data_IF_150895556616
#
_entry.id   IF_150895556616
#
_cell.length_a   1.000
_cell.length_b   1.000
_cell.length_c   1.000
_cell.angle_alpha   90.00
_cell.angle_beta   90.00
_cell.angle_gamma   90.00
#
_symmetry.space_group_name_H-M   'P 1'
#
loop_
_entity.id
_entity.type
_entity.pdbx_description
1 polymer ?
#
# COMPACT_ATOMS: atom_id res chain seq x y z
N UNK A 1 35.03 -4.87 1.22
CA UNK A 1 33.88 -5.56 0.98
C UNK A 1 32.50 -4.86 0.49
N UNK A 2 31.87 -5.71 -0.22
CA UNK A 2 30.82 -5.13 -0.87
C UNK A 2 29.54 -5.78 -0.48
N UNK A 3 28.24 -4.94 0.08
CA UNK A 3 26.97 -5.02 0.45
C UNK A 3 26.23 -4.61 -0.82
N UNK A 4 26.26 -6.14 -1.61
CA UNK A 4 25.14 -5.60 -2.63
C UNK A 4 23.79 -5.73 -1.90
N UNK A 5 22.77 -4.31 -1.67
CA UNK A 5 21.45 -4.04 -1.46
C UNK A 5 20.40 -4.50 -2.12
N UNK A 6 19.61 -5.32 -1.85
CA UNK A 6 18.93 -6.28 -2.20
C UNK A 6 17.73 -4.86 -3.17
N UNK A 7 17.73 -5.16 -4.27
CA UNK A 7 16.90 -3.95 -5.03
C UNK A 7 15.69 -4.76 -4.86
N UNK A 8 14.41 -3.46 -4.37
CA UNK A 8 13.17 -3.65 -3.96
C UNK A 8 12.77 -3.31 -5.28
N UNK A 9 11.08 -4.31 -5.35
CA UNK A 9 10.10 -3.91 -6.39
C UNK A 9 9.11 -2.59 -5.94
N UNK A 10 9.26 -2.39 -4.84
CA UNK A 10 8.56 -1.07 -4.59
C UNK A 10 9.49 -0.08 -3.71
N UNK A 11 9.11 0.99 -4.32
CA UNK A 11 10.21 2.12 -4.11
C UNK A 11 9.75 3.18 -3.89
N UNK A 12 8.46 3.26 -4.63
CA UNK A 12 7.29 4.75 -4.35
C UNK A 12 6.22 4.26 -4.22
N UNK A 13 5.92 5.06 -2.87
CA UNK A 13 4.44 5.19 -2.66
C UNK A 13 3.66 5.79 -2.43
N UNK A 14 2.32 5.81 -3.03
CA UNK A 14 1.73 6.66 -2.42
C UNK A 14 0.69 6.36 -1.14
N UNK A 15 0.43 7.24 -0.51
CA UNK A 15 -0.34 7.27 0.85
C UNK A 15 -1.44 8.00 0.97
N UNK A 16 -2.52 6.86 1.17
CA UNK A 16 -4.13 7.71 1.14
C UNK A 16 -4.48 7.25 2.45
N UNK A 17 -4.63 8.76 3.43
CA UNK A 17 -4.85 8.64 4.85
C UNK A 17 -5.32 9.43 5.03
N UNK A 18 -6.79 9.13 5.87
CA UNK A 18 -7.47 10.50 5.97
C UNK A 18 -7.19 10.91 7.29
N UNK A 19 -6.52 10.33 8.34
CA UNK A 19 -6.31 10.47 9.72
C UNK A 19 -4.90 11.16 9.57
N UNK A 20 -4.49 12.32 9.87
CA UNK A 20 -3.78 13.13 10.56
C UNK A 20 -2.30 12.63 10.77
N UNK A 21 -2.76 11.93 12.08
CA UNK A 21 -1.28 11.20 12.45
C UNK A 21 -1.15 10.30 12.28
N UNK A 22 -2.21 9.36 11.69
CA UNK A 22 -1.89 8.46 11.42
C UNK A 22 -0.58 8.30 9.90
N UNK A 23 -1.23 9.49 9.16
CA UNK A 23 -0.49 10.07 7.84
C UNK A 23 0.66 9.94 8.06
N UNK A 24 0.74 10.94 8.97
CA UNK A 24 2.52 11.63 9.70
C UNK A 24 3.04 10.09 9.94
N UNK A 25 2.72 9.69 10.90
CA UNK A 25 3.44 8.50 11.22
C UNK A 25 3.75 7.03 10.43
N UNK A 26 3.02 7.06 9.52
CA UNK A 26 3.20 6.21 9.08
C UNK A 26 3.90 6.49 7.95
N UNK A 27 3.79 7.79 7.03
CA UNK A 27 5.40 8.48 6.05
C UNK A 27 6.26 8.42 6.79
N UNK A 28 6.25 8.64 8.00
CA UNK A 28 7.66 8.90 8.83
C UNK A 28 8.15 7.38 8.47
N UNK A 29 7.66 6.49 8.86
CA UNK A 29 8.23 5.02 9.32
C UNK A 29 8.99 4.89 8.41
N UNK A 30 7.74 5.07 7.00
CA UNK A 30 8.08 4.01 5.31
C UNK A 30 9.33 5.13 5.29
N UNK A 31 9.64 6.54 4.92
CA UNK A 31 10.66 6.69 4.83
C UNK A 31 12.07 6.25 5.25
N UNK A 32 11.98 6.21 6.85
CA UNK A 32 13.41 5.59 7.57
C UNK A 32 13.15 4.22 7.13
N UNK A 33 12.26 3.28 6.68
CA UNK A 33 12.49 2.49 5.93
C UNK A 33 13.60 2.19 4.64
N UNK A 34 13.06 3.48 3.82
CA UNK A 34 14.38 3.84 2.42
C UNK A 34 13.08 3.45 1.79
N UNK A 35 11.83 3.94 1.85
CA UNK A 35 10.54 4.01 0.70
C UNK A 35 10.50 5.67 0.53
N UNK A 36 10.38 5.76 -0.72
CA UNK A 36 9.94 7.15 -1.10
C UNK A 36 8.63 7.40 -1.40
N UNK A 37 8.14 8.56 -0.40
CA UNK A 37 6.57 8.82 -0.21
C UNK A 37 6.03 9.79 -1.35
N UNK A 38 5.79 9.33 -2.60
CA UNK A 38 5.23 10.38 -4.01
C UNK A 38 4.27 11.40 -3.14
N UNK A 39 3.48 10.95 -2.35
CA UNK A 39 2.70 11.92 -2.15
C UNK A 39 1.48 11.55 -1.07
N UNK A 40 1.57 12.32 0.13
CA UNK A 40 0.18 11.39 1.39
C UNK A 40 -1.02 12.54 0.80
N UNK A 41 -1.86 11.95 0.41
CA UNK A 41 -3.21 12.54 0.29
C UNK A 41 -3.88 12.08 1.26
N UNK A 42 -5.59 12.69 1.59
CA UNK A 42 -6.58 12.52 2.55
C UNK A 42 -7.77 12.31 1.91
N UNK A 43 -7.72 12.26 0.78
CA UNK A 43 -9.14 12.35 -0.40
C UNK A 43 -9.15 11.48 -1.09
N UNK A 44 -10.17 11.14 -1.92
CA UNK A 44 -10.43 9.97 -3.11
C UNK A 44 -9.82 11.19 -4.06
N UNK A 45 -10.07 12.30 -4.39
CA UNK A 45 -10.09 13.06 -5.67
C UNK A 45 -8.09 13.79 -5.49
N UNK A 46 -7.66 13.38 -4.16
CA UNK A 46 -6.45 13.79 -4.65
C UNK A 46 -5.68 12.72 -4.41
N UNK A 47 -6.27 11.28 -4.46
CA UNK A 47 -5.33 10.29 -4.68
C UNK A 47 -5.34 9.87 -6.20
N UNK A 48 -6.64 10.05 -6.62
CA UNK A 48 -7.11 10.02 -8.18
C UNK A 48 -6.48 11.02 -8.89
N UNK A 49 -5.87 12.01 -8.67
CA UNK A 49 -4.84 13.21 -9.27
C UNK A 49 -3.41 12.22 -9.18
N UNK A 50 -3.26 11.97 -7.79
CA UNK A 50 -1.85 11.60 -8.29
C UNK A 50 -1.41 10.29 -8.97
N UNK A 51 -2.60 9.32 -8.83
CA UNK A 51 -2.69 8.41 -9.95
C UNK A 51 -2.44 8.76 -11.20
N UNK A 52 -3.26 9.44 -11.44
CA UNK A 52 -3.43 10.15 -13.20
C UNK A 52 -2.17 11.08 -13.78
N UNK A 53 -1.51 11.42 -12.57
CA UNK A 53 -0.40 12.17 -12.84
C UNK A 53 0.52 11.49 -13.10
N UNK A 54 1.76 12.01 -13.41
CA UNK A 54 3.36 11.52 -14.28
C UNK A 54 4.09 10.66 -13.57
N UNK A 55 4.29 10.88 -11.62
CA UNK A 55 5.29 10.45 -11.31
C UNK A 55 4.98 8.73 -11.37
N UNK A 56 5.76 8.07 -10.96
CA UNK A 56 5.68 6.81 -11.21
C UNK A 56 5.36 6.28 -9.50
N UNK A 57 4.63 5.37 -9.41
CA UNK A 57 3.95 4.88 -8.14
C UNK A 57 4.04 3.13 -8.05
N UNK A 58 4.89 2.62 -7.37
CA UNK A 58 4.71 1.30 -7.48
C UNK A 58 3.53 0.75 -6.44
N UNK A 59 3.05 0.95 -5.35
CA UNK A 59 2.13 1.06 -4.49
C UNK A 59 1.21 1.83 -4.35
N UNK A 60 -0.40 1.72 -3.59
CA UNK A 60 -1.07 2.50 -3.15
C UNK A 60 -1.05 2.27 -1.89
N UNK A 61 -0.70 2.52 -0.74
CA UNK A 61 -1.13 2.34 0.65
C UNK A 61 -2.41 2.94 0.98
N UNK A 62 -3.83 2.43 1.41
CA UNK A 62 -5.13 3.05 0.89
C UNK A 62 -6.29 2.35 2.03
N UNK A 63 -6.27 3.82 2.64
CA UNK A 63 -7.88 3.87 3.39
C UNK A 63 -8.72 3.41 3.05
N UNK A 64 -9.67 2.56 2.52
CA UNK A 64 -10.92 2.23 2.33
C UNK A 64 -12.16 3.42 2.73
N UNK A 65 -12.28 4.00 4.19
CA UNK A 65 -12.88 5.27 4.09
C UNK A 65 -11.92 6.24 4.10
N UNK A 66 -12.28 7.24 3.17
CA UNK A 66 -11.86 8.84 3.26
C UNK A 66 -13.17 9.60 3.54
N UNK A 67 -12.51 10.85 3.18
CA UNK A 67 -13.87 11.66 4.04
C UNK A 67 -14.76 12.23 3.08
N UNK A 68 -14.32 12.07 1.49
CA UNK A 68 -15.12 12.65 0.49
C UNK A 68 -15.84 11.15 -0.58
N UNK A 69 -15.44 9.94 0.05
CA UNK A 69 -15.91 8.32 -0.71
C UNK A 69 -15.00 7.58 -0.43
N UNK A 70 -15.01 6.68 -0.90
CA UNK A 70 -14.64 5.08 -0.86
C UNK A 70 -13.64 5.02 -1.39
N UNK A 71 -12.68 4.15 -1.00
CA UNK A 71 -11.24 4.34 -1.47
C UNK A 71 -11.00 2.98 -2.24
N UNK A 72 -12.04 2.57 -2.83
CA UNK A 72 -12.41 1.14 -3.78
C UNK A 72 -12.18 2.09 -5.12
N UNK A 73 -12.63 3.25 -5.38
CA UNK A 73 -12.13 4.12 -6.70
C UNK A 73 -11.11 4.29 -6.50
N UNK A 74 -10.24 4.66 -5.77
CA UNK A 74 -9.02 4.66 -5.75
C UNK A 74 -8.25 3.30 -6.34
N UNK A 75 -8.67 2.47 -5.45
CA UNK A 75 -8.09 0.79 -5.82
C UNK A 75 -8.58 0.89 -7.31
N UNK A 76 -9.47 1.03 -7.75
CA UNK A 76 -10.37 1.13 -9.08
C UNK A 76 -8.87 1.53 -10.10
N UNK A 77 -8.98 2.57 -9.85
CA UNK A 77 -8.25 3.22 -10.73
C UNK A 77 -6.50 2.81 -11.13
N UNK A 78 -5.75 2.60 -9.99
CA UNK A 78 -4.52 2.07 -9.24
C UNK A 78 -4.94 0.79 -10.49
N UNK A 79 -5.25 0.01 -10.07
CA UNK A 79 -5.70 -1.61 -10.88
C UNK A 79 -5.88 -1.35 -12.16
N UNK A 80 -6.57 -0.29 -13.18
CA UNK A 80 -5.95 -0.06 -14.18
C UNK A 80 -4.81 0.62 -14.85
N UNK A 81 -4.01 1.08 -14.07
CA UNK A 81 -2.99 1.22 -14.34
C UNK A 81 -1.82 0.36 -13.58
N UNK A 82 -2.42 -0.96 -13.56
CA UNK A 82 -1.16 -1.83 -12.79
C UNK A 82 -0.38 -1.57 -12.13
N UNK A 83 -1.12 -0.59 -10.90
CA UNK A 83 -0.46 -0.39 -9.68
C UNK A 83 -0.55 -1.25 -9.09
N UNK A 84 0.38 -1.52 -7.79
CA UNK A 84 -0.22 -2.28 -6.54
C UNK A 84 -0.92 -1.80 -5.50
N UNK A 85 -1.93 -2.16 -4.89
CA UNK A 85 -2.85 -1.65 -3.75
C UNK A 85 -2.74 -2.59 -2.22
N UNK A 86 -2.08 -2.04 -1.53
CA UNK A 86 -2.77 -2.68 -0.13
C UNK A 86 -3.53 -1.42 0.72
N UNK A 87 -5.04 -2.56 1.03
CA UNK A 87 -5.27 -1.86 1.49
C UNK A 87 -4.90 -1.63 3.29
N UNK A 88 -5.28 -0.68 3.89
CA UNK A 88 -4.72 -0.69 5.67
C UNK A 88 -5.87 -0.35 6.01
N UNK A 89 -6.79 -1.03 6.91
CA UNK A 89 -8.34 -0.14 7.11
C UNK A 89 -8.50 -1.08 8.02
N UNK A 90 -9.60 -0.67 9.27
CA UNK A 90 -10.23 -1.63 10.15
C UNK A 90 -11.07 -2.84 9.56
N UNK A 91 -11.51 -2.41 8.49
CA UNK A 91 -12.48 -3.77 8.39
C UNK A 91 -12.29 -3.55 6.46
N UNK A 92 -11.72 -5.06 6.26
CA UNK A 92 -11.12 -4.81 4.55
C UNK A 92 -12.48 -5.34 3.86
N UNK A 93 -12.64 -4.76 2.78
CA UNK A 93 -13.95 -5.05 1.90
C UNK A 93 -14.00 -6.32 1.58
N UNK A 94 -15.28 -7.00 0.94
CA UNK A 94 -15.19 -7.79 0.27
C UNK A 94 -14.53 -8.28 -1.05
N UNK A 95 -14.85 -7.38 -1.61
CA UNK A 95 -14.25 -6.67 -3.23
C UNK A 95 -12.74 -6.26 -2.92
N UNK A 96 -11.94 -6.42 -1.90
CA UNK A 96 -10.48 -5.94 -2.25
C UNK A 96 -9.33 -7.02 -2.98
N UNK A 97 -10.44 -8.22 -2.72
CA UNK A 97 -9.63 -9.50 -3.42
C UNK A 97 -8.92 -9.11 -4.98
N UNK A 98 -10.56 -8.68 -5.72
CA UNK A 98 -10.12 -8.49 -7.09
C UNK A 98 -9.30 -7.08 -7.37
N UNK A 99 -9.01 -6.08 -6.50
CA UNK A 99 -8.56 -4.67 -6.98
C UNK A 99 -7.25 -4.66 -6.05
N UNK A 100 -6.92 -5.36 -5.15
CA UNK A 100 -5.53 -5.22 -4.20
C UNK A 100 -4.59 -6.89 -4.29
N UNK A 101 -3.44 -6.08 -3.88
CA UNK A 101 -2.87 -7.45 -3.42
C UNK A 101 -2.90 -8.05 -2.05
N UNK A 102 -3.73 -6.90 -1.14
CA UNK A 102 -3.76 -7.32 0.00
C UNK A 102 -4.36 -6.51 1.01
N UNK A 103 -4.60 -6.95 2.59
CA UNK A 103 -5.34 -5.29 3.00
C UNK A 103 -4.45 -5.75 4.60
N UNK A 104 -4.15 -5.16 4.96
CA UNK A 104 -3.66 -5.17 6.19
C UNK A 104 -4.52 -4.72 7.08
N UNK A 105 -5.01 -5.16 8.28
CA UNK A 105 -6.59 -5.06 9.37
C UNK A 105 -5.66 -3.70 10.57
N UNK A 106 -6.07 -2.76 10.60
CA UNK A 106 -5.95 -1.56 11.84
C UNK A 106 -6.25 -2.20 13.02
N UNK A 107 -6.33 -2.04 14.46
CA UNK A 107 -4.78 -1.51 14.37
C UNK A 107 -3.45 -2.96 14.22
N UNK A 108 -2.67 -2.02 13.99
CA UNK A 108 -1.01 -3.50 13.55
C UNK A 108 -0.26 -2.64 14.49
N UNK A 109 0.43 -3.40 14.32
CA UNK A 109 2.56 -2.86 14.77
C UNK A 109 3.18 -2.33 13.42
N UNK A 110 4.07 -1.41 13.16
CA UNK A 110 4.54 -1.28 11.89
C UNK A 110 5.58 -1.77 11.22
N UNK A 111 5.79 -2.91 11.87
CA UNK A 111 6.91 -3.86 11.43
C UNK A 111 5.98 -4.72 10.59
N UNK A 112 4.52 -4.99 10.82
CA UNK A 112 3.37 -5.69 10.32
C UNK A 112 3.49 -5.13 8.72
N UNK A 113 3.24 -3.54 8.80
CA UNK A 113 3.03 -2.87 7.73
C UNK A 113 4.70 -3.05 6.66
N UNK A 114 5.75 -2.76 7.14
CA UNK A 114 6.82 -3.78 6.36
C UNK A 114 6.56 -4.96 5.92
N UNK A 115 6.52 -5.99 6.70
CA UNK A 115 6.06 -7.48 6.43
C UNK A 115 4.70 -7.58 4.94
N UNK A 116 3.87 -6.76 5.18
CA UNK A 116 2.80 -7.04 4.05
C UNK A 116 3.44 -6.39 2.91
N UNK A 117 4.35 -4.79 2.80
CA UNK A 117 4.97 -5.09 1.46
C UNK A 117 6.18 -5.92 0.88
N UNK A 118 6.47 -6.11 1.81
CA UNK A 118 7.57 -7.97 1.62
C UNK A 118 6.68 -8.39 0.79
N UNK A 119 5.74 -8.54 1.70
CA UNK A 119 4.81 -10.41 0.56
C UNK A 119 4.30 -9.81 -0.42
N UNK A 120 3.78 -8.40 -0.75
CA UNK A 120 3.62 -8.14 -2.26
C UNK A 120 4.48 -8.39 -3.18
N UNK A 121 5.47 -7.56 -2.80
CA UNK A 121 6.84 -7.98 -3.32
C UNK A 121 7.32 -9.26 -3.48
N UNK A 122 7.39 -9.91 -3.27
CA UNK A 122 7.47 -11.41 -2.85
C UNK A 122 6.88 -11.98 -4.11
N UNK A 123 5.37 -11.48 -3.91
CA UNK A 123 4.15 -12.36 -4.84
C UNK A 123 4.67 -11.63 -6.43
N UNK A 124 4.92 -10.42 -6.01
CA UNK A 124 5.54 -9.51 -7.47
C UNK A 124 6.51 -10.47 -8.54
N UNK A 125 7.41 -10.69 -7.26
CA UNK A 125 8.35 -11.77 -7.85
C UNK A 125 8.82 -12.88 -8.24
N UNK A 126 7.04 -13.67 -8.20
CA UNK A 126 6.87 -14.82 -8.29
C UNK A 126 7.04 -15.71 -6.93
N UNK A 127 7.85 -14.97 -5.67
CA UNK A 127 8.55 -15.84 -4.42
C UNK A 127 7.39 -15.83 -3.64
N UNK A 128 7.33 -16.96 -3.00
CA UNK A 128 6.59 -17.76 -1.88
C UNK A 128 7.16 -16.63 -0.35
N UNK A 129 5.57 -16.21 -0.13
CA UNK A 129 6.02 -15.06 1.37
C UNK A 129 6.41 -15.75 2.06
N UNK A 130 7.38 -15.03 3.36
CA UNK A 130 7.43 -15.99 4.52
C UNK A 130 6.12 -15.77 4.87
N UNK A 131 6.49 -16.00 6.52
CA UNK A 131 5.45 -16.28 7.47
C UNK A 131 4.94 -14.91 7.49
N UNK A 132 3.63 -14.59 7.02
CA UNK A 132 2.54 -13.32 7.20
C UNK A 132 2.26 -13.36 8.84
N UNK A 133 2.19 -12.04 9.16
CA UNK A 133 1.62 -11.56 10.41
C UNK A 133 -0.08 -11.94 10.52
N UNK A 134 -0.62 -12.07 11.05
CA UNK A 134 -2.11 -12.08 11.64
C UNK A 134 -3.28 -11.25 11.05
N UNK A 135 -2.60 -9.57 10.79
CA UNK A 135 -3.10 -8.75 10.61
C UNK A 135 -3.75 -8.26 9.09
N UNK A 136 -2.64 -9.26 8.50
CA UNK A 136 -2.30 -9.10 7.18
C UNK A 136 -2.66 -10.41 6.38
N UNK A 137 -3.84 -9.87 5.10
CA UNK A 137 -4.12 -11.28 3.93
C UNK A 137 -3.80 -11.07 2.88
N UNK A 138 -3.30 -11.67 2.50
CA UNK A 138 -2.37 -11.64 0.99
C UNK A 138 -3.56 -11.96 -0.12
N UNK A 139 -3.71 -11.51 -0.76
CA UNK A 139 -4.76 -11.81 -2.31
C UNK A 139 -4.17 -12.38 -3.77
N UNK A 140 -3.23 -12.00 -3.67
CA UNK A 140 -2.45 -12.29 -4.80
C UNK A 140 -2.41 -13.39 -5.61
N UNK A 141 -3.55 -14.57 -5.04
CA UNK A 141 -3.25 -15.35 -5.46
C UNK A 141 -4.29 -15.68 -7.13
N UNK A 142 -4.18 -16.24 -7.70
CA UNK A 142 -4.93 -16.31 -9.16
C UNK A 142 -4.87 -17.06 -10.04
#
# INVERSE_FOLDING_TARGET
>A
MLFVKKKRLIERVLLVEDEPLVAFDTEHFLIVEGFEIVATVDSVADALAAIEGEAAIDLVLLDVQLSDGSGIAVAQAAAERGVQVLFVTGNCPGEARRLAAGCLSKPYPQRDLLAAIGAVEAMMAGRKPRKLPTSFSLFGER
#
